data_IF_714607774008
#
_entry.id   IF_714607774008
#
_cell.length_a   1.000
_cell.length_b   1.000
_cell.length_c   1.000
_cell.angle_alpha   90.00
_cell.angle_beta   90.00
_cell.angle_gamma   90.00
#
_symmetry.space_group_name_H-M   'P 1'
#
loop_
_entity.id
_entity.type
_entity.pdbx_description
1 polymer ?
#
# COMPACT_ATOMS: atom_id res chain seq x y z
N UNK A 1 -3.70 -24.48 17.46
CA UNK A 1 -4.19 -25.04 15.89
C UNK A 1 -3.97 -23.77 15.09
N UNK A 2 -3.59 -24.46 13.69
CA UNK A 2 -3.91 -23.15 12.45
C UNK A 2 -1.91 -23.17 11.99
N UNK A 3 -1.75 -23.83 11.12
CA UNK A 3 -0.71 -23.41 10.58
C UNK A 3 -0.87 -21.98 9.59
N UNK A 4 -0.07 -21.18 9.86
CA UNK A 4 -0.01 -19.67 9.30
C UNK A 4 0.18 -19.52 7.50
N UNK A 5 -0.99 -20.10 7.45
CA UNK A 5 -1.30 -19.64 5.94
C UNK A 5 -2.16 -18.62 5.97
N UNK A 6 -1.54 -17.48 5.95
CA UNK A 6 -2.14 -16.30 5.85
C UNK A 6 -3.48 -16.69 4.54
N UNK A 7 -4.44 -16.35 4.78
CA UNK A 7 -5.68 -16.41 3.75
C UNK A 7 -5.67 -15.21 2.97
N UNK A 8 -5.49 -15.15 1.81
CA UNK A 8 -5.97 -13.89 1.21
C UNK A 8 -7.50 -14.09 0.87
N UNK A 9 -8.10 -13.30 0.72
CA UNK A 9 -9.63 -12.62 0.53
C UNK A 9 -10.08 -13.41 -0.15
N UNK A 10 -9.34 -12.93 -1.47
CA UNK A 10 -9.78 -13.13 -2.18
C UNK A 10 -8.36 -12.92 -4.04
N UNK A 11 -8.05 -13.95 -3.96
CA UNK A 11 -6.52 -14.02 -5.25
C UNK A 11 -7.10 -14.50 -6.64
N UNK A 12 -6.59 -13.97 -7.65
CA UNK A 12 -7.24 -13.95 -8.71
C UNK A 12 -5.88 -14.48 -9.47
N UNK A 13 -6.28 -15.68 -10.10
CA UNK A 13 -5.32 -16.33 -11.19
C UNK A 13 -5.53 -16.21 -12.66
N UNK A 14 -4.79 -16.88 -13.70
CA UNK A 14 -5.16 -16.91 -14.85
C UNK A 14 -6.70 -16.69 -15.73
N UNK A 15 -7.22 -15.33 -16.00
CA UNK A 15 -8.26 -14.84 -15.80
C UNK A 15 -8.12 -13.59 -16.69
N UNK A 16 -8.86 -13.43 -17.68
CA UNK A 16 -9.07 -12.38 -18.99
C UNK A 16 -10.50 -11.92 -18.74
N UNK A 17 -10.64 -10.15 -18.72
CA UNK A 17 -11.63 -9.64 -18.52
C UNK A 17 -12.56 -9.79 -17.53
N UNK A 18 -11.65 -10.14 -16.01
CA UNK A 18 -12.27 -10.89 -14.55
C UNK A 18 -13.30 -9.45 -14.51
N UNK A 19 -14.19 -9.68 -13.63
CA UNK A 19 -14.80 -8.62 -13.35
C UNK A 19 -15.02 -9.09 -11.10
N UNK A 20 -14.77 -8.27 -10.60
CA UNK A 20 -14.93 -8.35 -9.23
C UNK A 20 -15.41 -7.24 -8.55
N UNK A 21 -16.96 -7.56 -7.99
CA UNK A 21 -18.07 -6.45 -7.99
C UNK A 21 -18.59 -7.44 -6.65
N UNK A 22 -19.24 -5.75 -5.75
CA UNK A 22 -19.79 -5.68 -4.85
C UNK A 22 -19.09 -6.70 -3.58
N UNK A 23 -18.01 -7.18 -3.43
CA UNK A 23 -17.44 -8.18 -2.66
C UNK A 23 -17.39 -7.03 -0.69
N UNK A 24 -17.13 -7.97 -0.25
CA UNK A 24 -16.37 -7.49 1.12
C UNK A 24 -15.50 -8.38 2.05
N UNK A 25 -13.95 -7.69 2.46
CA UNK A 25 -13.32 -8.72 2.67
C UNK A 25 -12.72 -8.54 3.68
N UNK A 26 -12.64 -8.86 5.05
CA UNK A 26 -12.09 -8.75 6.28
C UNK A 26 -10.94 -9.62 6.69
N UNK A 27 -9.96 -9.08 7.13
CA UNK A 27 -9.20 -9.49 7.44
C UNK A 27 -9.13 -8.81 9.66
N UNK A 28 -8.15 -9.83 9.96
CA UNK A 28 -7.75 -9.40 11.41
C UNK A 28 -6.37 -9.06 11.70
N UNK A 29 -6.14 -7.67 12.42
CA UNK A 29 -5.16 -7.08 12.61
C UNK A 29 -4.36 -7.59 14.13
N UNK A 30 -3.74 -7.89 14.52
CA UNK A 30 -2.85 -7.93 15.73
C UNK A 30 -1.88 -6.96 16.36
N UNK A 31 -1.57 -6.20 17.81
CA UNK A 31 -0.56 -5.86 17.84
C UNK A 31 0.78 -6.38 18.68
N UNK A 32 1.65 -6.07 17.95
CA UNK A 32 2.89 -7.03 18.49
C UNK A 32 3.40 -7.56 19.97
N UNK A 33 2.78 -5.74 20.88
CA UNK A 33 2.31 -6.10 22.33
C UNK A 33 1.85 -7.33 22.66
N UNK A 34 0.58 -7.58 21.93
CA UNK A 34 -0.45 -8.88 21.92
C UNK A 34 0.34 -10.11 21.99
N UNK A 35 1.17 -10.09 20.56
CA UNK A 35 2.17 -11.12 20.15
C UNK A 35 2.92 -11.88 21.57
N UNK A 36 3.59 -10.41 21.75
CA UNK A 36 5.11 -10.83 22.79
C UNK A 36 4.22 -11.23 24.18
N UNK A 37 2.99 -10.90 24.03
CA UNK A 37 2.28 -11.31 25.60
C UNK A 37 2.13 -13.04 25.62
N UNK A 38 2.02 -13.79 24.38
CA UNK A 38 1.38 -14.95 24.53
C UNK A 38 2.73 -15.63 25.10
N UNK A 39 1.85 -17.34 25.71
CA UNK A 39 2.59 -17.72 26.54
C UNK A 39 3.09 -19.65 26.02
N UNK A 40 2.40 -19.26 24.62
CA UNK A 40 2.58 -20.52 24.26
C UNK A 40 2.27 -20.62 22.44
N UNK A 41 2.27 -21.36 21.86
CA UNK A 41 2.13 -21.00 20.23
C UNK A 41 3.35 -21.15 19.35
N UNK A 42 3.04 -21.06 18.50
CA UNK A 42 4.70 -21.07 17.63
C UNK A 42 5.80 -19.77 17.28
N UNK A 43 4.95 -18.79 17.90
CA UNK A 43 5.43 -17.61 18.18
C UNK A 43 6.48 -17.66 19.22
N UNK A 44 5.56 -18.03 20.49
CA UNK A 44 6.50 -18.17 21.52
C UNK A 44 7.30 -19.56 21.58
N UNK A 45 7.53 -20.88 21.15
CA UNK A 45 8.34 -21.98 20.85
C UNK A 45 9.48 -21.48 20.03
N UNK A 46 9.32 -20.27 18.99
CA UNK A 46 10.45 -19.94 18.46
C UNK A 46 11.02 -18.10 19.42
N UNK A 47 10.81 -17.96 20.20
CA UNK A 47 10.96 -16.93 21.04
C UNK A 47 10.93 -15.69 20.54
N UNK A 48 9.99 -15.04 19.53
CA UNK A 48 9.22 -14.26 18.62
C UNK A 48 10.35 -13.68 18.17
N UNK A 49 11.17 -14.77 17.37
CA UNK A 49 11.77 -14.57 15.50
C UNK A 49 11.21 -15.06 14.13
N UNK A 50 11.37 -13.80 13.82
CA UNK A 50 11.02 -13.79 12.52
C UNK A 50 11.83 -14.20 11.35
N UNK A 51 12.04 -15.01 10.38
CA UNK A 51 13.34 -15.00 9.86
C UNK A 51 14.54 -14.25 8.64
N UNK A 52 14.10 -12.92 9.13
CA UNK A 52 14.42 -11.75 8.84
C UNK A 52 14.10 -10.66 9.47
N UNK A 53 15.16 -9.85 9.40
CA UNK A 53 15.47 -8.54 9.88
C UNK A 53 14.99 -7.27 9.18
N UNK A 54 14.25 -6.58 10.33
CA UNK A 54 14.03 -5.24 9.47
C UNK A 54 12.29 -4.85 9.06
N UNK A 55 12.36 -4.31 7.94
CA UNK A 55 10.73 -4.03 7.22
C UNK A 55 10.39 -4.69 7.09
N UNK A 56 9.18 -5.93 7.10
CA UNK A 56 9.18 -7.07 6.76
C UNK A 56 7.16 -6.81 6.49
N UNK A 57 6.48 -6.83 5.11
CA UNK A 57 5.84 -7.06 4.63
C UNK A 57 4.53 -6.17 5.74
N UNK A 58 5.02 -4.68 5.81
CA UNK A 58 4.50 -3.79 6.29
C UNK A 58 4.48 -3.69 8.27
N UNK A 59 5.61 -4.70 8.53
CA UNK A 59 6.21 -4.65 10.30
C UNK A 59 7.15 -4.36 10.14
N UNK A 60 7.79 -3.19 10.76
CA UNK A 60 8.86 -3.43 11.62
C UNK A 60 9.40 -4.33 12.47
N UNK A 61 10.26 -5.42 12.25
CA UNK A 61 11.22 -6.48 13.87
C UNK A 61 12.77 -5.24 13.28
N UNK A 62 13.48 -6.25 14.77
CA UNK A 62 14.66 -6.01 15.28
C UNK A 62 15.13 -6.55 13.81
N UNK A 63 16.89 -6.10 13.06
CA UNK A 63 17.60 -6.05 12.43
C UNK A 63 17.75 -7.92 12.53
N UNK A 64 18.01 -8.28 13.66
CA UNK A 64 18.38 -9.81 13.87
C UNK A 64 16.92 -10.42 14.03
N UNK A 65 15.94 -10.23 13.66
CA UNK A 65 13.95 -11.18 13.22
C UNK A 65 13.49 -10.44 13.99
N UNK A 66 13.99 -10.46 15.61
CA UNK A 66 13.23 -10.29 16.82
C UNK A 66 11.85 -9.40 16.82
N UNK A 67 10.64 -9.87 16.83
CA UNK A 67 9.31 -9.14 16.56
C UNK A 67 9.99 -7.94 17.85
N UNK A 68 9.20 -6.62 17.69
CA UNK A 68 9.56 -5.56 18.54
C UNK A 68 8.12 -5.24 19.39
N UNK A 69 7.92 -4.24 20.68
CA UNK A 69 6.75 -3.67 21.05
C UNK A 69 6.33 -3.12 19.86
N UNK A 70 5.36 -2.09 19.92
CA UNK A 70 4.62 -1.04 18.90
C UNK A 70 4.22 -0.66 17.66
N UNK A 71 4.11 -1.92 17.43
CA UNK A 71 3.84 -2.27 16.05
C UNK A 71 2.43 -2.96 16.01
N UNK A 72 2.17 -2.92 14.51
CA UNK A 72 0.59 -4.23 14.29
C UNK A 72 0.34 -4.76 12.91
N UNK A 73 0.57 -6.23 13.40
CA UNK A 73 0.55 -7.17 12.37
C UNK A 73 -0.64 -7.38 11.81
N UNK A 74 -1.04 -7.94 10.48
CA UNK A 74 -2.41 -8.86 9.87
C UNK A 74 -1.67 -10.27 9.85
N UNK A 75 -3.09 -10.81 10.44
CA UNK A 75 -3.32 -12.73 10.64
C UNK A 75 -3.93 -12.84 9.00
N UNK A 76 -4.40 -12.50 8.04
CA UNK A 76 -4.48 -12.22 6.68
C UNK A 76 -3.61 -11.48 6.09
N UNK A 77 -3.82 -12.50 4.54
CA UNK A 77 -3.06 -11.45 3.79
C UNK A 77 -3.52 -10.81 2.77
N UNK A 78 -3.32 -10.46 1.65
CA UNK A 78 -4.45 -9.45 0.70
C UNK A 78 -5.61 -9.72 0.79
N UNK A 79 -6.02 -8.61 0.78
CA UNK A 79 -7.55 -8.15 0.43
C UNK A 79 -8.38 -9.03 -0.95
N UNK A 80 -7.67 -8.45 -2.26
CA UNK A 80 -7.52 -8.36 -3.47
C UNK A 80 -6.43 -8.38 -4.19
N UNK A 81 -6.21 -9.84 -4.19
CA UNK A 81 -4.51 -9.77 -5.26
C UNK A 81 -4.80 -10.23 -6.95
N UNK A 82 -4.02 -9.72 -7.20
CA UNK A 82 -4.40 -10.49 -9.00
C UNK A 82 -2.68 -10.52 -9.31
N UNK A 83 -2.31 -11.30 -9.43
CA UNK A 83 -0.95 -12.27 -10.32
C UNK A 83 -0.64 -12.10 -11.98
N UNK A 84 -0.45 -11.45 -12.26
CA UNK A 84 0.74 -11.57 -13.59
C UNK A 84 0.15 -12.85 -14.18
N UNK A 85 1.04 -13.20 -14.26
CA UNK A 85 1.01 -15.31 -15.07
C UNK A 85 1.10 -16.16 -14.50
N UNK A 86 0.49 -17.32 -14.28
CA UNK A 86 1.05 -18.58 -13.89
C UNK A 86 0.68 -19.90 -14.79
N UNK A 87 1.86 -20.42 -15.06
CA UNK A 87 1.61 -22.11 -15.64
C UNK A 87 1.44 -21.50 -17.68
N UNK A 88 2.01 -19.90 -17.06
CA UNK A 88 2.19 -19.60 -19.07
C UNK A 88 0.92 -19.15 -19.46
N UNK A 89 -0.40 -18.77 -18.17
CA UNK A 89 -1.17 -17.79 -18.37
C UNK A 89 -1.63 -16.80 -17.86
N UNK A 90 -1.70 -15.81 -18.76
CA UNK A 90 -1.76 -14.21 -18.20
C UNK A 90 -2.98 -13.63 -17.84
N UNK A 91 -2.89 -13.00 -16.96
CA UNK A 91 -4.17 -12.36 -16.20
C UNK A 91 -4.04 -10.87 -17.11
N UNK A 92 -4.89 -10.82 -17.59
CA UNK A 92 -5.60 -9.24 -18.28
C UNK A 92 -6.81 -8.73 -17.80
N UNK A 93 -6.56 -7.64 -17.85
CA UNK A 93 -7.84 -6.81 -18.13
C UNK A 93 -8.89 -6.77 -17.04
N UNK A 94 -8.55 -6.63 -15.68
CA UNK A 94 -9.31 -6.67 -14.64
C UNK A 94 -9.78 -5.28 -14.15
N UNK A 95 -11.26 -5.63 -13.71
CA UNK A 95 -12.21 -4.48 -13.09
C UNK A 95 -12.84 -4.68 -11.96
N UNK A 96 -12.57 -4.57 -10.50
CA UNK A 96 -12.55 -4.34 -9.35
C UNK A 96 -13.40 -3.14 -9.44
N UNK A 97 -14.91 -3.62 -8.59
CA UNK A 97 -16.15 -2.45 -8.22
C UNK A 97 -16.54 -2.73 -7.07
N UNK A 98 -17.27 -1.46 -6.92
CA UNK A 98 -17.49 -1.30 -5.29
C UNK A 98 -17.46 -2.39 -4.22
N UNK A 99 -16.28 -2.65 -4.13
CA UNK A 99 -15.49 -3.55 -3.44
C UNK A 99 -14.88 -2.94 -1.89
N UNK A 100 -15.14 -3.64 -0.73
CA UNK A 100 -14.69 -2.90 0.44
C UNK A 100 -13.22 -3.90 0.82
N UNK A 101 -12.24 -3.50 1.61
CA UNK A 101 -11.57 -4.11 2.27
C UNK A 101 -10.77 -3.82 3.29
N UNK A 102 -10.54 -4.58 4.70
CA UNK A 102 -10.68 -4.11 5.98
C UNK A 102 -9.59 -5.00 6.74
N UNK A 103 -8.51 -4.45 7.27
CA UNK A 103 -7.98 -5.17 8.26
C UNK A 103 -7.13 -6.16 7.31
N UNK A 104 -6.42 -5.73 6.47
CA UNK A 104 -5.74 -7.03 5.85
C UNK A 104 -4.50 -6.29 5.63
N UNK A 105 -3.46 -7.65 5.39
CA UNK A 105 -2.06 -7.32 4.69
C UNK A 105 -1.52 -6.47 3.83
N UNK A 106 -2.24 -5.96 3.13
CA UNK A 106 -2.88 -5.28 1.85
C UNK A 106 -3.81 -5.17 1.15
N UNK A 107 -4.60 -3.98 1.28
CA UNK A 107 -5.95 -3.78 0.17
C UNK A 107 -5.98 -4.52 -0.92
N UNK A 108 -5.74 -3.90 -2.08
CA UNK A 108 -5.83 -4.11 -3.34
C UNK A 108 -4.93 -3.62 -4.11
N UNK A 109 -4.67 -5.01 -4.83
CA UNK A 109 -3.08 -5.36 -5.31
C UNK A 109 -3.25 -5.81 -6.57
N UNK A 110 -2.77 -4.77 -7.65
CA UNK A 110 -3.00 -4.66 -9.02
C UNK A 110 -1.52 -4.55 -9.41
N UNK A 111 -0.53 -4.49 -8.41
CA UNK A 111 1.14 -4.12 -8.90
C UNK A 111 1.53 -4.97 -9.84
N UNK A 112 1.84 -6.00 -9.25
CA UNK A 112 2.59 -7.18 -10.34
C UNK A 112 2.00 -7.48 -11.67
N UNK A 113 0.83 -6.61 -11.99
CA UNK A 113 -0.11 -6.78 -13.37
C UNK A 113 0.68 -6.25 -13.94
N UNK A 114 0.78 -6.43 -15.17
CA UNK A 114 1.19 -5.79 -16.58
C UNK A 114 0.41 -5.10 -17.35
N UNK A 115 -1.12 -5.21 -17.20
CA UNK A 115 -2.43 -5.18 -17.57
C UNK A 115 -2.83 -3.79 -17.06
N UNK A 116 -3.44 -2.87 -17.84
CA UNK A 116 -4.26 -1.41 -16.85
C UNK A 116 -5.64 -2.09 -16.70
N UNK A 117 -5.54 -2.61 -15.06
CA UNK A 117 -6.50 -2.77 -14.33
C UNK A 117 -7.37 -1.76 -14.18
N UNK A 118 -8.52 -2.04 -13.58
CA UNK A 118 -9.61 -0.84 -13.70
C UNK A 118 -10.27 -1.08 -11.97
N UNK A 119 -9.98 -0.15 -11.11
CA UNK A 119 -10.52 -0.21 -9.84
C UNK A 119 -11.46 1.14 -9.51
N UNK A 120 -12.91 0.66 -9.57
CA UNK A 120 -13.82 1.38 -9.09
C UNK A 120 -14.39 2.02 -7.80
N UNK A 121 -15.00 2.96 -7.31
CA UNK A 121 -15.91 3.01 -6.26
C UNK A 121 -15.25 2.08 -4.70
N UNK A 122 -13.94 1.64 -4.83
CA UNK A 122 -13.61 1.09 -3.82
C UNK A 122 -13.33 1.51 -2.75
N UNK A 123 -12.96 1.18 -1.65
CA UNK A 123 -13.00 1.06 -0.12
C UNK A 123 -12.03 0.29 0.28
N UNK A 124 -11.00 1.18 1.15
CA UNK A 124 -9.40 -0.05 1.89
C UNK A 124 -9.15 0.71 3.37
N UNK A 125 -9.62 -0.35 4.64
CA UNK A 125 -9.17 0.47 5.65
C UNK A 125 -8.32 -0.26 6.18
N UNK A 126 -7.25 0.36 7.27
CA UNK A 126 -6.92 -0.18 8.19
C UNK A 126 -5.60 -1.38 7.54
N UNK A 127 -5.31 -0.99 6.54
CA UNK A 127 -4.16 -2.18 6.12
C UNK A 127 -3.03 -1.80 6.15
N UNK A 128 -2.18 -2.89 7.10
CA UNK A 128 -0.75 -2.92 7.52
C UNK A 128 0.50 -2.46 6.94
N UNK A 129 0.58 -2.83 5.73
CA UNK A 129 1.35 -2.90 4.16
C UNK A 129 1.44 -1.64 3.60
N UNK A 130 0.12 -1.13 3.22
CA UNK A 130 -0.62 -0.48 1.98
C UNK A 130 -2.00 -0.60 1.62
N UNK A 131 -2.97 0.29 1.80
CA UNK A 131 -4.00 0.44 1.20
C UNK A 131 -3.73 -0.35 -0.52
N UNK A 132 -3.84 0.44 -1.28
CA UNK A 132 -3.67 0.31 -2.46
C UNK A 132 -2.27 -0.23 -3.02
N UNK A 133 -1.94 -1.06 -3.55
CA UNK A 133 -0.81 -1.25 -4.38
C UNK A 133 -0.80 -1.22 -5.76
N UNK A 134 -0.38 -0.45 -6.50
CA UNK A 134 -0.78 0.16 -7.82
C UNK A 134 0.50 0.20 -8.92
N UNK A 135 -0.35 -0.52 -9.95
CA UNK A 135 1.03 -1.38 -11.24
C UNK A 135 0.84 -0.54 -12.46
N UNK A 136 0.89 -1.00 -13.80
CA UNK A 136 1.20 -0.29 -14.97
C UNK A 136 -0.47 0.13 -15.26
N UNK A 137 -0.62 1.25 -15.97
CA UNK A 137 -1.39 1.82 -16.49
C UNK A 137 -3.13 1.51 -15.35
N UNK A 138 -2.47 0.98 -14.76
CA UNK A 138 -3.97 1.11 -13.83
C UNK A 138 -4.84 2.14 -13.35
N UNK A 139 -6.10 2.38 -13.15
CA UNK A 139 -7.17 3.18 -13.18
C UNK A 139 -7.70 3.25 -12.15
N UNK A 140 -7.64 3.93 -11.10
CA UNK A 140 -8.35 4.16 -9.55
C UNK A 140 -9.13 5.29 -9.98
N UNK A 141 -10.54 4.84 -9.99
CA UNK A 141 -11.80 6.17 -9.73
C UNK A 141 -12.23 5.86 -8.48
N UNK A 142 -12.73 7.01 -8.18
CA UNK A 142 -13.53 7.26 -7.04
C UNK A 142 -12.86 6.26 -5.78
N UNK A 143 -11.78 6.10 -5.50
CA UNK A 143 -11.53 5.15 -4.94
C UNK A 143 -11.36 5.98 -3.49
N UNK A 144 -11.19 5.11 -2.03
CA UNK A 144 -10.95 5.80 -1.26
C UNK A 144 -9.99 4.75 0.10
N UNK A 145 -9.20 5.52 0.67
CA UNK A 145 -8.63 4.55 1.56
C UNK A 145 -8.06 5.62 2.71
N UNK A 146 -7.53 5.13 4.21
CA UNK A 146 -7.35 5.55 5.36
C UNK A 146 -5.28 5.25 4.94
N UNK A 147 -4.76 5.72 6.09
CA UNK A 147 -3.03 5.58 6.31
C UNK A 147 -2.61 5.74 7.61
N UNK A 148 -3.68 5.02 8.16
CA UNK A 148 -3.84 4.80 9.40
C UNK A 148 -2.34 3.87 9.91
N UNK A 149 -2.22 2.74 9.54
CA UNK A 149 -1.21 1.69 9.80
C UNK A 149 0.25 1.29 8.60
N UNK A 150 -0.34 2.03 7.32
CA UNK A 150 0.26 2.21 6.25
C UNK A 150 0.17 2.99 5.21
N UNK A 151 0.68 3.94 3.88
CA UNK A 151 0.34 4.28 2.85
C UNK A 151 -0.82 4.05 2.64
N UNK A 152 -1.60 5.26 2.44
CA UNK A 152 -3.16 4.64 2.08
C UNK A 152 -3.15 4.02 0.28
N UNK A 153 -2.20 4.15 -0.22
CA UNK A 153 -1.33 3.92 -1.45
C UNK A 153 -0.14 4.05 -2.01
N UNK A 154 0.28 2.80 -3.31
CA UNK A 154 1.56 3.09 -3.63
C UNK A 154 1.96 2.45 -5.23
N UNK A 155 2.91 3.32 -5.67
CA UNK A 155 3.24 2.73 -7.10
C UNK A 155 4.59 2.19 -6.89
N UNK A 156 5.06 0.93 -5.96
CA UNK A 156 6.19 0.90 -5.53
C UNK A 156 7.01 0.41 -7.03
N UNK A 157 7.13 0.41 -7.77
CA UNK A 157 7.80 -0.33 -8.54
C UNK A 157 8.40 1.08 -9.45
N UNK A 158 9.71 1.27 -9.91
CA UNK A 158 10.58 2.08 -10.65
C UNK A 158 9.83 1.75 -12.46
N UNK A 159 9.50 0.38 -12.68
CA UNK A 159 9.12 0.81 -14.09
C UNK A 159 7.84 0.61 -14.34
N UNK A 160 6.62 0.87 -13.23
CA UNK A 160 4.88 1.21 -13.49
C UNK A 160 5.37 2.27 -14.12
N UNK A 161 4.37 2.62 -14.99
CA UNK A 161 4.24 3.58 -16.45
C UNK A 161 2.62 3.99 -16.26
N UNK A 162 2.03 4.72 -16.77
CA UNK A 162 1.14 5.68 -17.22
C UNK A 162 -0.54 5.41 -16.02
N UNK A 163 -0.12 5.03 -14.88
CA UNK A 163 -1.05 5.15 -13.91
C UNK A 163 -2.33 6.75 -13.79
N UNK A 164 -3.17 5.71 -13.49
CA UNK A 164 -4.15 7.23 -13.03
C UNK A 164 -4.93 6.60 -12.01
N UNK A 165 -4.80 7.55 -10.86
CA UNK A 165 -5.48 7.52 -9.16
C UNK A 165 -6.07 8.61 -8.88
N UNK A 166 -7.28 8.47 -8.65
CA UNK A 166 -8.24 9.25 -8.12
C UNK A 166 -8.15 8.64 -6.50
N UNK A 167 -7.83 9.34 -5.64
CA UNK A 167 -8.14 9.14 -4.49
C UNK A 167 -8.39 9.80 -3.11
N UNK A 168 -9.45 9.45 -2.52
CA UNK A 168 -9.81 10.18 -1.20
C UNK A 168 -9.34 9.17 -0.20
N UNK A 169 -8.47 10.58 0.87
CA UNK A 169 -8.33 9.79 2.10
C UNK A 169 -9.61 10.17 3.29
N UNK A 170 -9.75 9.08 3.88
CA UNK A 170 -10.29 8.36 4.82
C UNK A 170 -9.58 8.92 6.45
N UNK A 171 -10.11 9.38 7.25
CA UNK A 171 -10.00 9.51 8.88
C UNK A 171 -8.60 8.77 9.22
N UNK A 172 -7.46 9.18 8.94
CA UNK A 172 -6.02 8.65 9.53
C UNK A 172 -5.67 9.37 10.32
N UNK A 173 -6.35 9.55 11.63
CA UNK A 173 -6.06 10.23 12.63
C UNK A 173 -5.96 9.02 13.88
N UNK A 174 -4.75 9.01 14.67
CA UNK A 174 -4.85 7.74 15.77
C UNK A 174 -3.95 6.82 15.17
N UNK A 175 -3.62 6.75 13.98
CA UNK A 175 -2.77 5.85 13.18
C UNK A 175 -1.14 5.35 14.15
N UNK A 176 -0.95 4.70 13.57
CA UNK A 176 0.53 3.64 14.47
C UNK A 176 1.25 3.17 13.54
N UNK A 177 3.00 3.69 13.78
CA UNK A 177 3.57 3.32 12.84
C UNK A 177 4.03 3.70 11.37
N UNK A 178 3.47 4.57 11.53
CA UNK A 178 3.17 5.55 9.98
C UNK A 178 3.19 6.30 9.51
N UNK A 179 3.90 7.22 8.50
CA UNK A 179 4.56 8.63 8.49
C UNK A 179 4.19 8.66 7.04
N UNK A 180 3.74 7.85 6.34
CA UNK A 180 3.60 7.77 4.44
C UNK A 180 2.04 7.93 4.48
N UNK A 181 1.64 9.46 3.78
CA UNK A 181 0.01 8.95 2.99
C UNK A 181 0.09 8.18 1.13
N UNK A 182 1.28 8.82 1.18
CA UNK A 182 1.21 7.87 -0.15
C UNK A 182 3.30 7.41 -0.65
N UNK A 183 3.61 6.94 -1.83
CA UNK A 183 4.71 6.15 -1.88
C UNK A 183 4.80 5.99 -3.37
N UNK A 184 4.84 6.85 -4.00
CA UNK A 184 5.07 7.10 -6.08
C UNK A 184 6.60 6.89 -6.60
N UNK A 185 6.55 5.65 -7.71
CA UNK A 185 7.63 5.91 -8.20
C UNK A 185 6.76 5.05 -9.43
N UNK A 186 8.25 5.14 -10.73
CA UNK A 186 7.53 4.80 -12.02
C UNK A 186 7.54 5.94 -12.44
N UNK A 187 6.34 6.20 -14.05
CA UNK A 187 6.68 7.18 -14.50
C UNK A 187 5.33 7.90 -15.41
N UNK A 188 4.98 8.90 -15.94
CA UNK A 188 3.78 9.04 -16.51
C UNK A 188 2.48 8.94 -15.18
N UNK A 189 2.63 8.93 -14.19
CA UNK A 189 1.55 8.65 -13.35
C UNK A 189 0.72 9.98 -13.32
N UNK A 190 -0.74 9.99 -13.28
CA UNK A 190 -1.78 11.29 -13.01
C UNK A 190 -1.74 10.89 -11.55
N UNK A 191 -2.03 11.91 -10.66
CA UNK A 191 -2.53 11.45 -9.13
C UNK A 191 -3.38 12.36 -8.27
N UNK A 192 -4.57 12.42 -8.00
CA UNK A 192 -5.47 13.45 -7.40
C UNK A 192 -5.37 12.53 -6.26
N UNK A 193 -5.52 13.31 -5.21
CA UNK A 193 -5.42 12.92 -3.88
C UNK A 193 -6.43 14.17 -3.00
N UNK A 194 -7.38 13.85 -2.29
CA UNK A 194 -8.46 14.67 -1.97
C UNK A 194 -8.48 13.88 -0.56
N UNK A 195 -9.04 14.78 0.62
CA UNK A 195 -10.42 14.08 1.85
C UNK A 195 -11.84 15.20 1.90
N UNK A 196 -12.36 14.71 1.91
CA UNK A 196 -13.83 15.39 2.92
C UNK A 196 -13.71 16.32 3.64
N UNK A 197 -12.25 15.51 4.55
CA UNK A 197 -12.21 16.71 6.08
C UNK A 197 -10.63 16.87 5.90
N UNK A 198 -10.22 17.78 6.01
CA UNK A 198 -8.59 18.43 6.50
C UNK A 198 -8.29 17.82 7.61
N UNK A 199 -8.93 17.77 8.53
CA UNK A 199 -8.10 16.88 9.70
C UNK A 199 -8.11 15.67 9.65
N UNK A 200 -8.71 14.91 8.84
CA UNK A 200 -8.48 12.95 8.89
C UNK A 200 -6.80 12.93 8.30
N UNK A 201 -6.60 13.98 7.66
CA UNK A 201 -4.78 13.77 7.16
C UNK A 201 -3.98 14.88 8.42
N UNK A 202 -3.29 14.36 9.23
CA UNK A 202 -2.25 14.30 9.81
C UNK A 202 -1.21 15.19 9.28
N UNK A 203 -1.20 16.09 9.69
CA UNK A 203 0.58 16.87 9.19
C UNK A 203 1.88 16.34 9.07
N UNK A 204 1.96 14.72 10.17
CA UNK A 204 3.23 14.08 10.06
C UNK A 204 3.20 13.10 8.88
N UNK A 205 1.55 12.89 8.15
CA UNK A 205 2.02 11.95 7.11
C UNK A 205 2.33 13.41 6.01
N UNK A 206 3.13 11.80 4.87
CA UNK A 206 3.97 12.53 3.59
C UNK A 206 3.99 12.06 2.50
N UNK A 207 3.34 12.54 1.53
CA UNK A 207 3.71 12.17 -0.02
C UNK A 207 5.21 12.05 -0.52
N UNK A 208 5.84 10.76 -1.01
CA UNK A 208 6.93 10.87 -0.99
C UNK A 208 6.96 10.56 -2.65
N UNK A 209 7.89 11.42 -3.44
CA UNK A 209 8.25 11.03 -5.09
C UNK A 209 9.60 10.51 -5.25
N UNK A 210 9.45 9.04 -5.81
CA UNK A 210 11.17 8.43 -5.79
C UNK A 210 11.73 7.78 -4.22
N UNK A 211 10.86 6.77 -3.60
CA UNK A 211 10.44 6.75 -2.25
C UNK A 211 10.84 5.30 -2.44
N UNK A 212 12.26 5.37 -1.25
CA UNK A 212 12.25 4.17 -0.46
C UNK A 212 11.58 3.16 0.80
N UNK A 213 10.71 4.42 0.96
CA UNK A 213 9.93 4.14 2.07
C UNK A 213 8.72 2.71 2.18
N UNK A 214 8.22 2.76 2.87
CA UNK A 214 7.16 1.84 3.28
C UNK A 214 7.14 0.87 1.87
N UNK A 215 5.65 0.24 1.71
CA UNK A 215 6.01 -0.90 0.61
C UNK A 215 6.96 -0.89 -0.46
N UNK A 216 7.67 0.08 -1.16
CA UNK A 216 8.41 0.22 -1.70
C UNK A 216 9.94 -0.37 -1.34
N UNK A 217 10.28 0.00 -0.36
CA UNK A 217 11.37 -0.17 0.21
C UNK A 217 11.51 -2.32 0.15
N UNK A 218 10.02 -2.62 0.91
CA UNK A 218 9.91 -4.27 0.65
C UNK A 218 10.32 -4.98 -0.73
N UNK A 219 9.81 -4.38 -2.13
CA UNK A 219 9.91 -4.42 -3.42
C UNK A 219 10.62 -4.51 -3.70
N UNK A 220 11.96 -3.78 -3.34
CA UNK A 220 13.60 -4.02 -3.54
C UNK A 220 13.99 -3.42 -5.37
N UNK A 221 12.58 -2.93 -5.82
CA UNK A 221 12.69 -2.78 -7.50
C UNK A 221 13.71 -1.50 -8.13
N UNK A 222 14.30 -0.35 -6.72
CA UNK A 222 14.85 0.44 -7.50
C UNK A 222 13.99 1.98 -6.97
N UNK A 223 14.24 2.89 -7.09
CA UNK A 223 13.65 3.85 -7.28
C UNK A 223 13.58 5.13 -8.23
N UNK A 224 12.73 5.76 -8.55
CA UNK A 224 12.30 6.93 -9.73
C UNK A 224 11.54 7.35 -9.76
N UNK A 225 11.17 8.70 -9.78
CA UNK A 225 9.61 9.16 -10.45
C UNK A 225 10.19 10.31 -11.29
N UNK A 226 9.45 9.65 -12.79
CA UNK A 226 9.53 10.84 -13.93
C UNK A 226 7.92 11.46 -14.34
N UNK A 227 8.08 12.24 -14.95
CA UNK A 227 6.64 13.05 -15.53
C UNK A 227 5.80 12.91 -14.95
N UNK A 228 5.95 13.21 -13.39
CA UNK A 228 4.74 12.71 -12.38
C UNK A 228 4.00 13.61 -12.07
N UNK A 229 2.58 13.76 -12.67
CA UNK A 229 1.87 14.62 -12.21
C UNK A 229 1.02 14.37 -10.91
N UNK A 230 1.11 15.24 -9.67
CA UNK A 230 0.16 15.15 -8.86
C UNK A 230 -0.53 16.34 -8.80
N UNK A 231 -2.24 16.32 -8.02
CA UNK A 231 -2.87 17.17 -7.91
C UNK A 231 -3.37 16.85 -5.86
N UNK A 232 -2.16 17.39 -5.40
CA UNK A 232 -2.59 17.03 -3.85
C UNK A 232 -3.47 18.20 -2.70
N UNK A 233 -4.54 17.83 -2.71
CA UNK A 233 -5.96 18.37 -1.85
C UNK A 233 -5.66 18.49 -0.20
N UNK A 234 -4.97 17.75 0.13
CA UNK A 234 -4.87 17.21 1.40
C UNK A 234 -3.65 18.43 1.98
N UNK A 235 -3.61 18.10 3.44
CA UNK A 235 -2.53 18.84 4.33
C UNK A 235 -1.06 17.95 4.45
N UNK A 236 -1.01 16.75 3.94
CA UNK A 236 0.43 15.93 3.33
C UNK A 236 1.12 16.68 2.77
N UNK A 237 2.52 16.94 2.82
CA UNK A 237 3.49 17.70 2.54
C UNK A 237 3.88 16.83 1.10
N UNK A 238 4.20 17.01 0.24
CA UNK A 238 5.10 16.32 -0.71
C UNK A 238 6.40 16.24 -0.67
N UNK A 239 7.41 15.47 -0.71
CA UNK A 239 8.90 15.47 -0.92
C UNK A 239 9.24 15.12 -1.99
N UNK A 240 9.74 15.53 -3.12
CA UNK A 240 10.72 15.32 -4.29
C UNK A 240 12.33 14.80 -3.74
N UNK A 241 12.28 13.52 -3.74
CA UNK A 241 13.54 12.91 -3.37
C UNK A 241 14.41 12.49 -4.57
N UNK A 242 15.95 11.99 -4.61
CA UNK A 242 16.65 11.85 -5.16
C UNK A 242 15.47 10.71 -6.98
N UNK A 243 16.09 11.36 -7.44
CA UNK A 243 15.62 10.39 -8.68
C UNK A 243 13.81 11.21 -9.12
N UNK A 244 13.38 11.97 -8.51
CA UNK A 244 12.44 12.73 -8.97
C UNK A 244 12.17 13.77 -10.03
N UNK A 245 12.19 13.57 -11.37
CA UNK A 245 12.94 14.62 -12.72
C UNK A 245 10.89 14.67 -13.42
N UNK A 246 11.44 16.01 -13.70
CA UNK A 246 10.07 16.74 -14.72
C UNK A 246 8.90 15.95 -13.90
N UNK A 247 8.64 16.48 -12.68
CA UNK A 247 7.73 15.97 -11.87
C UNK A 247 6.50 17.48 -11.69
N UNK A 248 5.14 17.74 -12.01
CA UNK A 248 4.55 18.83 -11.74
C UNK A 248 3.81 18.19 -10.51
N UNK A 249 3.27 19.32 -9.70
CA UNK A 249 2.94 19.25 -8.30
C UNK A 249 2.21 20.49 -8.20
N UNK A 250 0.82 20.31 -7.98
CA UNK A 250 0.42 21.26 -7.60
C UNK A 250 -0.50 21.07 -6.05
N UNK A 251 -0.26 21.54 -4.69
CA UNK A 251 -0.66 20.63 -3.87
C UNK A 251 -1.01 22.10 -2.70
N UNK A 252 -2.08 22.05 -1.69
CA UNK A 252 -2.40 22.93 -0.66
C UNK A 252 -1.11 22.57 0.53
N UNK A 253 -0.31 21.79 0.57
CA UNK A 253 0.57 21.62 1.50
C UNK A 253 1.77 21.92 0.56
N UNK A 254 2.78 22.06 1.74
CA UNK A 254 4.75 22.44 1.33
C UNK A 254 5.03 21.30 0.51
N UNK A 255 5.67 21.61 -0.36
CA UNK A 255 6.38 20.61 -1.62
C UNK A 255 8.17 21.29 -1.11
N UNK A 256 8.70 20.00 -0.44
CA UNK A 256 9.77 20.13 -0.27
C UNK A 256 10.90 19.44 -1.20
N UNK A 257 11.91 20.09 -1.60
CA UNK A 257 13.04 19.57 -2.72
C UNK A 257 14.20 18.92 -1.89
N UNK A 258 14.26 17.64 -1.96
CA UNK A 258 14.99 16.96 -1.01
C UNK A 258 16.05 16.04 -2.38
N UNK A 259 16.09 16.68 -3.54
CA UNK A 259 16.68 16.14 -4.40
C UNK A 259 18.27 15.62 -4.49
N UNK A 260 18.72 16.85 -3.72
CA UNK A 260 19.78 17.20 -3.16
C UNK A 260 21.21 16.99 -2.41
N UNK A 261 20.07 16.11 -1.59
CA UNK A 261 20.67 15.40 0.10
C UNK A 261 21.18 13.82 -0.45
#
# INVERSE_FOLDING_TARGET
MQSTHACHGTCHFFTRNTLIEDCHVDGLLCTTDAILAEKSGYGFERDFYADKGGYIEGVTVAEDGKIVPGEIISLSEDGIRIYPEYSGHPTKNTTIKNCTVFQMRRGICTGLGSSGDKIMNCEVRNCVATGFNVGNKDTLINCRADAKFSEAFCVPYRHAENAFVQMEIMDSRNGKANKLLAAINGSGHHVVIKSVNPSFVPDSLKIELSSRSGYSYYQRSGVSASKIKLENQTSAKVLLLPGAVNVEVESNAPVIDAREK
#
